data_IF_181457563783
#
_entry.id   IF_181457563783
#
_cell.length_a   1.000
_cell.length_b   1.000
_cell.length_c   1.000
_cell.angle_alpha   90.00
_cell.angle_beta   90.00
_cell.angle_gamma   90.00
#
_symmetry.space_group_name_H-M   'P 1'
#
loop_
_entity.id
_entity.type
_entity.pdbx_description
1 polymer ?
#
# COMPACT_ATOMS: atom_id res chain seq x y z
N UNK A 1 0.30 12.19 -0.13
CA UNK A 1 0.97 11.71 1.34
C UNK A 1 0.92 12.26 2.90
N UNK A 2 1.08 13.74 3.21
CA UNK A 2 1.31 14.12 4.09
C UNK A 2 0.16 14.52 4.83
N UNK A 3 -1.04 14.67 4.49
CA UNK A 3 -2.09 14.78 4.89
C UNK A 3 -3.18 13.38 5.48
N UNK A 4 -3.06 12.23 4.45
CA UNK A 4 -3.85 11.50 3.96
C UNK A 4 -2.53 10.06 4.52
N UNK A 5 -1.51 10.24 4.89
CA UNK A 5 -0.80 9.24 5.13
C UNK A 5 -0.32 8.85 6.93
N UNK A 6 -1.16 7.89 7.20
CA UNK A 6 -1.27 7.59 8.79
C UNK A 6 -0.71 6.64 9.29
N UNK A 7 0.19 5.79 10.27
CA UNK A 7 0.38 4.95 10.30
C UNK A 7 0.89 4.05 9.64
N UNK A 8 1.65 4.60 8.67
CA UNK A 8 1.70 3.83 7.26
C UNK A 8 1.05 3.14 6.16
N UNK A 9 0.05 3.66 6.09
CA UNK A 9 -0.82 3.56 5.34
C UNK A 9 -1.85 4.91 4.68
N UNK A 10 -2.18 4.22 3.80
CA UNK A 10 -2.89 6.08 3.36
C UNK A 10 -4.71 5.48 2.97
N UNK A 11 -5.03 6.72 3.93
CA UNK A 11 -6.78 7.11 3.96
C UNK A 11 -6.80 7.76 2.83
N UNK A 12 -8.78 7.68 2.84
CA UNK A 12 -9.54 7.93 1.38
C UNK A 12 -9.50 9.63 1.59
N UNK A 13 -9.90 9.92 2.66
CA UNK A 13 -9.86 11.38 3.09
C UNK A 13 -9.57 11.67 4.72
N UNK A 14 -9.77 12.95 4.94
CA UNK A 14 -9.28 12.89 6.60
C UNK A 14 -10.52 12.49 7.13
N UNK A 15 -10.14 11.68 8.45
CA UNK A 15 -10.93 10.84 9.42
C UNK A 15 -11.50 9.80 8.99
N UNK A 16 -10.99 9.07 7.97
CA UNK A 16 -11.46 7.79 7.47
C UNK A 16 -10.71 6.70 8.52
N UNK A 17 -11.08 5.82 9.67
CA UNK A 17 -11.08 5.06 10.20
C UNK A 17 -9.34 4.15 10.33
N UNK A 18 -9.46 3.72 8.89
CA UNK A 18 -8.58 2.75 8.10
C UNK A 18 -8.35 2.91 7.34
N UNK A 19 -6.78 2.37 6.69
CA UNK A 19 -6.04 2.29 5.84
C UNK A 19 -6.70 1.74 4.48
N UNK A 20 -6.69 2.45 3.24
CA UNK A 20 -7.05 1.98 2.19
C UNK A 20 -5.79 1.44 1.00
N UNK A 21 -5.91 0.07 0.92
CA UNK A 21 -5.04 -0.62 0.23
C UNK A 21 -4.60 -0.17 -1.12
N UNK A 22 -5.06 -0.08 -1.77
CA UNK A 22 -4.86 0.31 -3.43
C UNK A 22 -4.69 1.62 -3.27
N UNK A 23 -4.92 2.60 -2.31
CA UNK A 23 -4.71 4.20 -2.14
C UNK A 23 -3.20 4.02 -1.59
N UNK A 24 -2.61 3.14 -0.65
CA UNK A 24 -1.27 2.88 0.07
C UNK A 24 -0.36 2.30 -1.31
N UNK A 25 -0.65 1.03 -2.47
CA UNK A 25 0.21 0.78 -2.99
C UNK A 25 0.24 1.70 -4.70
N UNK A 26 -0.92 2.46 -4.84
CA UNK A 26 -0.35 3.97 -5.47
C UNK A 26 0.72 4.77 -5.26
N UNK A 27 0.74 4.93 -3.40
CA UNK A 27 1.81 5.72 -3.23
C UNK A 27 2.75 4.53 -3.68
N UNK A 28 3.18 3.36 -3.47
CA UNK A 28 4.67 3.01 -3.57
C UNK A 28 4.62 3.14 -5.10
N UNK A 29 3.25 2.89 -6.26
CA UNK A 29 4.05 3.10 -7.20
C UNK A 29 4.57 4.53 -7.68
N UNK A 30 4.23 5.66 -6.67
CA UNK A 30 4.47 6.90 -6.84
C UNK A 30 5.74 7.16 -6.43
N UNK A 31 6.38 6.56 -5.50
CA UNK A 31 7.60 6.42 -4.76
C UNK A 31 8.48 5.82 -5.57
N UNK A 32 8.10 4.49 -6.47
CA UNK A 32 9.21 3.88 -7.07
C UNK A 32 9.82 4.80 -8.33
N UNK A 33 8.33 5.40 -8.86
CA UNK A 33 8.46 6.41 -9.85
C UNK A 33 9.44 7.70 -9.43
N UNK A 34 9.16 8.08 -8.46
CA UNK A 34 10.25 9.18 -8.04
C UNK A 34 11.80 8.96 -8.20
N UNK A 35 11.70 7.25 -7.97
CA UNK A 35 13.37 7.19 -7.97
C UNK A 35 13.73 7.03 -6.22
N UNK A 36 12.67 7.48 -5.48
CA UNK A 36 12.97 6.97 -4.27
C UNK A 36 12.42 5.54 -3.46
N UNK A 37 13.07 4.75 -4.42
CA UNK A 37 12.99 3.06 -3.99
C UNK A 37 13.25 2.45 -3.04
N UNK A 38 14.18 2.64 -1.88
CA UNK A 38 14.02 2.60 -0.72
C UNK A 38 12.59 3.01 0.57
N UNK A 39 12.16 4.12 0.10
CA UNK A 39 11.06 4.29 0.81
C UNK A 39 9.66 3.66 0.17
N UNK A 40 9.81 3.29 -1.66
CA UNK A 40 8.71 2.64 -1.59
C UNK A 40 8.57 1.26 -1.81
N UNK A 41 9.73 0.32 -1.61
CA UNK A 41 9.72 -1.25 -0.71
C UNK A 41 9.17 -1.51 0.68
N UNK A 42 9.77 -0.07 1.67
CA UNK A 42 9.46 -0.27 2.64
C UNK A 42 7.86 -0.37 3.04
N UNK A 43 7.19 0.35 2.31
CA UNK A 43 5.59 0.87 2.14
C UNK A 43 5.16 -0.44 1.61
N UNK A 44 5.59 -0.74 0.25
CA UNK A 44 5.25 -2.18 -0.24
C UNK A 44 5.52 -3.41 0.58
N UNK A 45 6.18 -3.97 1.15
CA UNK A 45 6.26 -4.65 2.35
C UNK A 45 5.69 -4.55 3.28
N UNK A 46 5.46 -3.43 4.05
CA UNK A 46 4.18 -3.20 5.00
C UNK A 46 2.84 -3.12 4.73
N UNK A 47 2.25 -2.49 3.25
CA UNK A 47 1.42 -2.64 3.02
C UNK A 47 0.51 -4.89 2.60
N UNK A 48 1.47 -5.30 1.82
CA UNK A 48 1.83 -6.95 1.70
C UNK A 48 2.07 -7.49 2.97
N UNK A 49 2.22 -6.79 4.17
CA UNK A 49 2.22 -7.89 5.07
C UNK A 49 0.50 -7.73 6.08
N UNK A 50 -0.04 -7.11 5.52
CA UNK A 50 -1.72 -7.70 5.67
C UNK A 50 -2.56 -8.53 5.07
N UNK A 51 -1.46 -9.19 4.24
CA UNK A 51 -2.46 -10.19 3.46
C UNK A 51 -2.29 -11.20 4.46
N UNK A 52 -3.57 -12.02 4.40
CA UNK A 52 -4.09 -13.35 5.48
C UNK A 52 -2.84 -14.40 5.24
N UNK A 53 -2.79 -15.56 5.49
CA UNK A 53 -2.22 -17.17 4.99
C UNK A 53 -2.20 -17.57 3.61
N UNK A 54 -3.49 -16.89 2.59
CA UNK A 54 -3.57 -17.47 1.32
C UNK A 54 -3.01 -16.34 0.74
N UNK A 55 -2.59 -15.30 1.26
CA UNK A 55 -2.26 -13.73 0.63
C UNK A 55 -2.73 -13.21 -0.16
N UNK A 56 -4.14 -13.31 0.40
CA UNK A 56 -5.80 -12.41 -0.03
C UNK A 56 -6.00 -10.77 0.82
N UNK A 57 -5.92 -9.74 0.25
CA UNK A 57 -6.21 -8.12 0.99
C UNK A 57 -7.77 -8.10 0.77
N UNK A 58 -8.23 -7.35 1.87
CA UNK A 58 -9.26 -6.82 1.79
C UNK A 58 -9.38 -5.44 1.08
N UNK A 59 -10.27 -4.87 1.41
CA UNK A 59 -10.36 -3.02 0.92
C UNK A 59 -9.86 -2.18 1.55
N UNK A 60 -9.64 -1.97 2.79
CA UNK A 60 -8.96 -1.84 3.89
C UNK A 60 -8.15 -2.81 5.21
N UNK A 61 -7.32 -2.18 5.73
CA UNK A 61 -6.63 -2.25 7.05
C UNK A 61 -6.87 -1.26 8.24
N UNK A 62 -7.02 -1.89 9.24
CA UNK A 62 -6.69 -0.66 10.37
C UNK A 62 -5.17 -1.21 10.77
N UNK A 63 -4.50 -0.15 10.87
CA UNK A 63 -2.96 0.32 11.29
C UNK A 63 -2.87 -0.63 12.56
N UNK A 64 -3.76 -0.40 13.62
CA UNK A 64 -3.00 -0.36 14.48
C UNK A 64 -3.48 -2.30 14.69
N UNK A 65 -4.16 -2.48 14.29
CA UNK A 65 -5.17 -3.73 14.88
C UNK A 65 -4.18 -5.00 13.64
N UNK A 66 -3.88 -4.38 12.68
CA UNK A 66 -3.87 -5.76 11.24
C UNK A 66 -5.29 -6.29 11.02
N UNK A 67 -6.10 -6.04 11.35
CA UNK A 67 -7.59 -6.55 10.93
C UNK A 67 -7.85 -5.78 9.39
N UNK A 68 -8.08 -6.82 8.41
CA UNK A 68 -8.55 -6.63 6.95
C UNK A 68 -10.25 -6.27 7.46
N UNK A 69 -10.85 -5.43 6.96
CA UNK A 69 -12.21 -4.40 6.57
C UNK A 69 -12.67 -4.06 5.42
N UNK A 70 -14.09 -3.92 5.71
CA UNK A 70 -14.46 -4.08 3.86
C UNK A 70 -14.69 -5.15 3.18
N UNK A 71 -14.89 -4.95 1.95
CA UNK A 71 -15.01 -6.06 0.65
C UNK A 71 -13.38 -7.10 1.15
N UNK A 72 -14.00 -8.52 1.19
CA UNK A 72 -12.80 -9.31 0.89
C UNK A 72 -13.50 -10.51 0.01
N UNK A 73 -12.56 -11.20 -0.33
CA UNK A 73 -10.86 -10.89 -1.25
C UNK A 73 -11.33 -9.47 -2.05
N UNK A 74 -10.52 -8.40 -1.82
CA UNK A 74 -10.69 -7.48 -2.60
C UNK A 74 -10.32 -7.39 -3.86
N UNK A 75 -10.59 -7.57 -5.12
CA UNK A 75 -9.68 -7.43 -6.29
C UNK A 75 -9.35 -6.37 -6.75
N UNK A 76 -9.46 -5.20 -6.67
CA UNK A 76 -8.41 -3.52 -6.45
C UNK A 76 -7.71 -3.65 -5.86
N UNK A 77 -7.50 -4.02 -4.50
CA UNK A 77 -6.26 -3.91 -3.36
C UNK A 77 -4.95 -4.69 -4.33
N UNK A 78 -5.93 -6.32 -4.78
CA UNK A 78 -4.68 -6.98 -5.23
C UNK A 78 -4.17 -6.59 -6.54
N UNK A 79 -4.94 -5.83 -7.46
CA UNK A 79 -4.43 -5.33 -8.59
C UNK A 79 -3.26 -3.72 -7.75
N UNK A 80 -3.56 -3.19 -7.20
CA UNK A 80 -2.96 -2.10 -6.28
C UNK A 80 -1.65 -3.23 -6.14
N UNK A 81 -1.95 -4.32 -5.36
CA UNK A 81 -0.29 -4.58 -5.26
C UNK A 81 0.71 -5.28 -6.62
N UNK A 82 -0.36 -5.97 -7.68
CA UNK A 82 0.53 -6.09 -9.02
C UNK A 82 1.30 -4.53 -9.51
N UNK A 83 0.42 -3.80 -9.58
CA UNK A 83 0.86 -2.80 -10.15
C UNK A 83 2.04 -2.04 -9.70
N UNK A 84 2.01 -1.66 -8.07
CA UNK A 84 3.78 -1.62 -7.42
C UNK A 84 4.04 -2.61 -7.48
N UNK A 85 4.11 -3.90 -7.30
CA UNK A 85 5.20 -4.63 -7.58
C UNK A 85 6.06 -4.49 -9.21
N UNK A 86 5.21 -3.91 -10.20
CA UNK A 86 5.55 -4.17 -11.47
C UNK A 86 6.30 -3.06 -11.63
N UNK A 87 5.92 -1.53 -11.03
CA UNK A 87 6.71 -0.21 -10.74
C UNK A 87 8.02 -0.68 -9.50
N UNK A 88 8.29 -1.31 -9.11
CA UNK A 88 9.33 -1.45 -7.92
C UNK A 88 10.75 -2.15 -9.21
N UNK A 89 9.86 -3.13 -9.72
CA UNK A 89 11.05 -3.94 -10.88
C UNK A 89 11.05 -3.04 -11.53
N UNK A 90 10.73 -2.05 -11.92
CA UNK A 90 11.06 -1.06 -13.05
C UNK A 90 11.70 0.47 -12.66
N UNK A 91 11.59 0.33 -11.36
CA UNK A 91 12.24 1.65 -10.81
C UNK A 91 13.48 2.32 -11.26
N UNK A 92 13.94 3.25 -11.79
CA UNK A 92 15.87 3.41 -11.61
C UNK A 92 16.51 3.42 -9.96
N UNK A 93 17.30 2.67 -10.34
CA UNK A 93 18.50 2.33 -9.01
C UNK A 93 18.17 3.77 -8.02
N UNK A 94 18.56 3.40 -6.57
CA UNK A 94 18.27 4.80 -5.93
C UNK A 94 19.34 5.48 -6.24
N UNK A 95 18.96 6.96 -6.43
CA UNK A 95 19.86 7.97 -6.90
C UNK A 95 20.33 8.34 -5.73
N UNK A 96 21.33 8.19 -5.34
CA UNK A 96 22.04 8.55 -4.49
C UNK A 96 23.46 10.31 -4.61
#
# INVERSE_FOLDING_TARGET
ERELAGDGLVHRWDGDDNGFLICTYWLVECLARAGETGRAVALFERTTSYANDLGLLAEEADAATGELWGNFPQAFSHVGLINAAYSLDRAPGDRT
#
